data_IF_231851755642
#
_entry.id   IF_231851755642
#
_cell.length_a   1.000
_cell.length_b   1.000
_cell.length_c   1.000
_cell.angle_alpha   90.00
_cell.angle_beta   90.00
_cell.angle_gamma   90.00
#
_symmetry.space_group_name_H-M   'P 1'
#
loop_
_entity.id
_entity.type
_entity.pdbx_description
1 polymer ?
#
# COMPACT_ATOMS: atom_id res chain seq x y z
N UNK A 1 -26.71 1.02 -39.69
CA UNK A 1 -26.33 1.45 -38.57
C UNK A 1 -26.22 0.50 -36.89
N UNK A 2 -25.24 -0.06 -37.31
CA UNK A 2 -24.97 -1.10 -35.94
C UNK A 2 -23.40 -1.18 -35.87
N UNK A 3 -23.41 -1.29 -34.44
CA UNK A 3 -21.87 -1.23 -33.29
C UNK A 3 -20.58 -1.07 -33.32
N UNK A 4 -21.13 0.20 -32.89
CA UNK A 4 -19.19 0.90 -31.83
C UNK A 4 -19.55 0.85 -30.43
N UNK A 5 -20.65 -0.04 -29.88
CA UNK A 5 -20.31 -0.30 -28.76
C UNK A 5 -19.26 -1.27 -28.03
N UNK A 6 -18.63 -2.03 -28.98
CA UNK A 6 -17.75 -2.93 -28.74
C UNK A 6 -16.00 -2.53 -28.18
N UNK A 7 -15.66 -1.80 -28.91
CA UNK A 7 -14.10 -0.57 -28.48
C UNK A 7 -14.47 0.01 -27.73
N UNK A 8 -15.37 0.62 -26.57
CA UNK A 8 -15.54 0.77 -25.47
C UNK A 8 -15.25 0.21 -24.02
N UNK A 9 -15.77 -1.22 -24.65
CA UNK A 9 -15.77 -2.27 -22.93
C UNK A 9 -14.33 -2.89 -22.44
N UNK A 10 -13.53 -3.09 -23.90
CA UNK A 10 -12.35 -3.81 -23.49
C UNK A 10 -11.47 -2.69 -23.03
N UNK A 11 -11.37 -1.80 -23.04
CA UNK A 11 -10.42 -0.57 -22.25
C UNK A 11 -10.79 -0.09 -20.98
N UNK A 12 -12.29 -0.50 -20.83
CA UNK A 12 -12.89 -0.37 -19.01
C UNK A 12 -12.54 -1.12 -18.47
N UNK A 13 -11.92 -2.47 -18.99
CA UNK A 13 -11.57 -3.54 -17.71
C UNK A 13 -10.21 -2.60 -16.76
N UNK A 14 -8.91 -2.86 -17.75
CA UNK A 14 -7.68 -2.40 -17.13
C UNK A 14 -7.81 -0.76 -16.33
N UNK A 15 -8.64 -0.01 -16.72
CA UNK A 15 -9.24 1.35 -16.16
C UNK A 15 -9.76 1.12 -15.13
N UNK A 16 -10.61 -0.11 -14.63
CA UNK A 16 -11.14 -0.47 -13.42
C UNK A 16 -10.21 -0.97 -12.33
N UNK A 17 -9.26 -1.79 -12.94
CA UNK A 17 -8.75 -2.18 -12.41
C UNK A 17 -7.83 -1.08 -10.90
N UNK A 18 -7.05 -0.70 -12.33
CA UNK A 18 -6.35 0.66 -11.60
C UNK A 18 -6.84 1.29 -10.54
N UNK A 19 -8.48 1.84 -11.06
CA UNK A 19 -9.08 2.56 -9.71
C UNK A 19 -9.47 2.09 -8.77
N UNK A 20 -9.73 0.62 -9.05
CA UNK A 20 -9.75 -0.61 -7.99
C UNK A 20 -8.14 -0.56 -6.49
N UNK A 21 -7.04 -0.26 -7.40
CA UNK A 21 -6.03 0.37 -6.46
C UNK A 21 -5.55 1.13 -5.84
N UNK A 22 -6.37 2.38 -6.14
CA UNK A 22 -6.16 3.46 -5.64
C UNK A 22 -7.12 3.33 -4.11
N UNK A 23 -8.19 2.60 -4.03
CA UNK A 23 -8.08 2.52 -2.46
C UNK A 23 -7.17 1.88 -1.65
N UNK A 24 -7.09 0.53 -1.77
CA UNK A 24 -6.24 0.16 -0.80
C UNK A 24 -4.65 0.99 -0.99
N UNK A 25 -4.17 1.78 -1.90
CA UNK A 25 -2.85 1.89 -2.07
C UNK A 25 -3.16 3.12 -0.97
N UNK A 26 -4.13 4.29 -0.81
CA UNK A 26 -4.66 5.60 -0.05
C UNK A 26 -5.12 4.61 1.09
N UNK A 27 -5.54 3.57 1.45
CA UNK A 27 -5.62 3.02 2.86
C UNK A 27 -3.97 3.00 3.53
N UNK A 28 -3.17 2.05 2.40
CA UNK A 28 -1.74 1.56 2.92
C UNK A 28 -1.14 3.29 3.38
N UNK A 29 -1.41 4.36 2.25
CA UNK A 29 -0.79 5.05 2.88
C UNK A 29 -0.95 5.84 4.50
N UNK A 30 -2.42 5.86 4.54
CA UNK A 30 -3.01 6.38 5.88
C UNK A 30 -2.77 5.48 6.65
N UNK A 31 -2.82 4.00 6.60
CA UNK A 31 -2.49 2.92 8.19
C UNK A 31 -0.92 3.12 7.92
N UNK A 32 -0.14 3.58 6.94
CA UNK A 32 0.94 3.61 7.10
C UNK A 32 1.68 4.72 8.28
N UNK A 33 1.08 6.21 7.61
CA UNK A 33 1.07 7.61 8.31
C UNK A 33 0.81 6.99 9.44
N UNK A 34 -0.10 6.84 9.97
CA UNK A 34 -0.95 6.46 11.43
C UNK A 34 0.14 5.78 12.04
N UNK A 35 0.28 4.50 11.95
CA UNK A 35 1.88 3.87 12.85
C UNK A 35 2.90 4.33 12.48
N UNK A 36 3.48 5.74 11.76
CA UNK A 36 4.50 6.10 11.59
C UNK A 36 4.63 7.51 13.22
N UNK A 37 3.84 8.18 12.89
CA UNK A 37 3.50 9.10 13.68
C UNK A 37 2.32 8.80 15.23
N UNK A 38 2.69 7.18 15.63
CA UNK A 38 1.93 6.77 16.66
C UNK A 38 2.49 7.35 18.20
N UNK A 39 3.61 7.34 18.20
CA UNK A 39 4.40 8.34 19.74
C UNK A 39 3.94 10.20 18.90
N UNK A 40 3.39 10.65 18.47
CA UNK A 40 3.08 12.26 18.42
C UNK A 40 4.41 12.50 18.06
N UNK A 41 4.53 13.96 17.95
CA UNK A 41 5.63 15.18 18.15
C UNK A 41 6.70 14.71 19.37
N UNK A 42 5.99 14.55 20.63
CA UNK A 42 7.03 13.71 21.50
C UNK A 42 6.37 12.40 22.25
N UNK A 43 7.31 11.49 21.82
CA UNK A 43 7.34 9.72 22.22
C UNK A 43 7.47 9.48 23.31
N UNK A 44 7.74 10.86 23.91
CA UNK A 44 8.33 10.56 25.48
C UNK A 44 6.61 11.27 26.39
N UNK A 45 6.62 12.08 25.71
CA UNK A 45 5.24 12.71 26.33
C UNK A 45 4.02 11.64 26.44
N UNK A 46 3.99 11.00 25.02
CA UNK A 46 3.22 10.00 24.56
C UNK A 46 2.91 9.23 25.78
N UNK A 47 4.37 8.31 25.39
CA UNK A 47 4.62 7.11 26.85
C UNK A 47 4.26 7.39 28.23
N UNK A 48 4.64 8.45 28.58
CA UNK A 48 4.71 9.49 30.01
C UNK A 48 3.13 9.29 30.73
N UNK A 49 2.54 10.18 29.79
CA UNK A 49 1.44 11.11 29.36
C UNK A 49 -0.09 9.89 29.30
N UNK A 50 -0.06 9.93 28.01
CA UNK A 50 -0.78 9.11 27.03
C UNK A 50 -0.69 7.49 27.93
N UNK A 51 -0.10 6.93 27.58
CA UNK A 51 0.00 5.34 27.81
C UNK A 51 -0.09 5.27 29.24
N UNK A 52 0.72 5.79 30.34
CA UNK A 52 1.38 5.72 31.65
C UNK A 52 2.48 4.45 31.89
N UNK A 53 3.20 4.49 30.67
CA UNK A 53 4.61 3.37 30.53
C UNK A 53 5.76 4.51 30.82
N UNK A 54 6.62 3.70 31.42
CA UNK A 54 7.96 4.79 31.73
C UNK A 54 9.17 4.49 30.50
N UNK A 55 9.30 5.94 29.43
CA UNK A 55 9.78 6.20 29.06
C UNK A 55 11.58 5.73 29.24
N UNK A 56 11.89 4.73 28.53
CA UNK A 56 13.50 3.94 28.67
C UNK A 56 14.33 4.76 27.41
N UNK A 57 15.09 6.07 27.91
CA UNK A 57 15.74 6.53 27.42
C UNK A 57 17.30 5.99 26.70
N UNK A 58 17.29 4.91 27.80
CA UNK A 58 18.41 4.59 27.00
C UNK A 58 18.24 2.75 26.39
N UNK A 59 17.17 2.56 26.59
CA UNK A 59 16.55 1.30 25.65
C UNK A 59 16.38 2.13 23.99
N UNK A 60 16.12 3.22 24.22
CA UNK A 60 15.96 3.76 22.72
C UNK A 60 17.16 4.40 21.60
N UNK A 61 18.22 5.08 23.38
CA UNK A 61 19.60 5.42 22.44
C UNK A 61 20.29 3.91 21.86
N UNK A 62 20.14 2.87 22.31
CA UNK A 62 21.07 1.60 21.89
C UNK A 62 19.97 1.11 20.78
N UNK A 63 18.86 1.38 20.73
CA UNK A 63 17.46 1.13 19.86
C UNK A 63 17.48 1.94 18.81
N UNK A 64 18.21 3.14 18.89
CA UNK A 64 17.71 4.48 17.63
C UNK A 64 17.54 4.21 16.26
N UNK A 65 17.61 2.97 15.93
CA UNK A 65 17.19 2.36 14.74
C UNK A 65 16.14 1.76 14.57
N UNK A 66 15.48 1.62 15.43
CA UNK A 66 13.70 0.51 15.29
C UNK A 66 12.92 1.65 14.75
N UNK A 67 12.96 3.00 15.33
CA UNK A 67 12.33 4.07 15.00
C UNK A 67 12.18 4.59 13.35
N UNK A 68 13.49 4.41 13.10
CA UNK A 68 13.51 4.76 11.47
C UNK A 68 13.28 3.56 9.94
N UNK A 69 12.92 2.45 11.16
CA UNK A 69 12.05 1.36 10.03
C UNK A 69 11.17 1.36 9.48
N UNK A 70 10.86 1.44 8.17
CA UNK A 70 10.08 1.77 7.33
C UNK A 70 9.07 0.74 7.23
N UNK A 71 9.26 -1.04 7.67
CA UNK A 71 8.70 -2.12 8.47
C UNK A 71 9.83 -2.96 8.48
N UNK A 72 9.20 -3.57 9.85
CA UNK A 72 7.69 -3.70 10.38
C UNK A 72 7.70 -1.77 11.38
N UNK A 73 6.72 -1.28 11.43
CA UNK A 73 6.86 -0.10 12.14
C UNK A 73 6.77 -0.56 13.51
N UNK A 74 7.62 0.48 14.52
CA UNK A 74 8.14 0.13 15.60
C UNK A 74 8.44 1.41 16.57
N UNK A 75 7.69 1.82 17.57
CA UNK A 75 7.99 3.02 18.56
C UNK A 75 7.35 2.45 19.62
N UNK A 76 8.88 2.26 20.26
CA UNK A 76 8.96 1.52 21.53
C UNK A 76 9.24 2.42 22.41
N UNK A 77 8.56 2.56 23.83
CA UNK A 77 8.61 3.30 24.82
C UNK A 77 9.51 2.57 26.00
N UNK A 78 9.81 1.43 26.23
CA UNK A 78 10.47 0.53 26.67
C UNK A 78 10.75 -0.92 26.26
N UNK A 79 11.35 -1.84 26.39
CA UNK A 79 11.64 -3.25 25.36
C UNK A 79 10.30 -3.73 25.73
N UNK A 80 9.03 -3.74 26.67
CA UNK A 80 8.17 -4.17 26.38
C UNK A 80 6.62 -4.21 25.76
N UNK A 81 6.51 -2.30 25.61
CA UNK A 81 5.73 -1.53 25.47
C UNK A 81 5.97 -0.72 23.90
N UNK A 82 4.60 -1.03 22.48
CA UNK A 82 5.38 -0.70 21.49
C UNK A 82 3.73 0.16 21.32
N UNK A 83 3.86 1.81 20.82
CA UNK A 83 2.59 3.15 20.94
C UNK A 83 2.72 1.95 19.61
N UNK A 84 2.98 1.78 18.73
CA UNK A 84 2.01 0.93 17.16
C UNK A 84 1.46 -0.53 17.65
N UNK A 85 0.15 -0.16 17.49
CA UNK A 85 -1.02 -0.81 16.85
C UNK A 85 -0.40 -2.30 16.79
N UNK A 86 -1.15 -3.33 17.30
CA UNK A 86 -0.32 -4.75 16.90
C UNK A 86 -1.13 -4.67 15.26
N UNK A 87 -2.11 -4.45 15.18
CA UNK A 87 -2.80 -4.56 13.78
C UNK A 87 -2.48 -3.79 12.65
N UNK A 88 -1.63 -2.50 12.48
CA UNK A 88 -1.22 -1.78 11.85
C UNK A 88 -0.01 -2.56 11.21
N UNK A 89 0.82 -3.39 11.55
CA UNK A 89 1.49 -4.06 10.30
C UNK A 89 0.75 -5.12 9.66
N UNK A 90 -0.06 -6.11 9.98
CA UNK A 90 -0.83 -6.77 9.30
C UNK A 90 -1.49 -6.44 8.07
N UNK A 91 -2.06 -4.87 8.27
CA UNK A 91 -2.82 -4.49 7.73
C UNK A 91 -2.28 -3.64 6.71
N UNK A 92 -0.67 -3.04 7.07
CA UNK A 92 0.54 -3.06 5.91
C UNK A 92 0.22 -3.74 5.15
N UNK A 93 0.62 -5.04 5.53
CA UNK A 93 0.92 -6.45 4.48
C UNK A 93 -0.29 -6.59 3.57
N UNK A 94 -1.36 -6.94 4.24
CA UNK A 94 -2.56 -7.17 3.53
C UNK A 94 -3.39 -5.85 2.54
N UNK A 95 -2.86 -4.60 3.00
CA UNK A 95 -2.78 -3.48 1.67
C UNK A 95 -2.13 -3.58 0.47
N UNK A 96 -0.71 -3.81 0.86
CA UNK A 96 -0.16 -3.66 -0.10
C UNK A 96 0.29 -4.82 -1.04
N UNK A 97 -0.24 -6.38 -0.49
CA UNK A 97 -0.49 -7.01 -1.16
C UNK A 97 -1.56 -6.97 -2.30
N UNK A 98 -3.02 -6.44 -1.46
CA UNK A 98 -4.47 -5.83 -2.50
C UNK A 98 -3.85 -4.98 -3.69
N UNK A 99 -3.18 -4.17 -3.29
CA UNK A 99 -2.16 -3.19 -3.92
C UNK A 99 -1.75 -3.97 -5.39
N UNK A 100 -0.54 -4.61 -4.90
CA UNK A 100 0.39 -5.17 -5.87
C UNK A 100 -1.00 -6.29 -7.04
N UNK A 101 -1.42 -7.18 -6.21
CA UNK A 101 -2.38 -7.91 -7.59
C UNK A 101 -3.39 -6.66 -7.82
N UNK A 102 -4.06 -6.05 -7.68
CA UNK A 102 -4.64 -4.78 -8.34
C UNK A 102 -3.72 -4.70 -9.47
N UNK A 103 -2.59 -4.04 -9.75
CA UNK A 103 -1.51 -3.49 -10.06
C UNK A 103 -1.10 -4.12 -11.22
N UNK A 104 -0.68 -5.55 -11.03
CA UNK A 104 -0.63 -6.76 -11.57
C UNK A 104 -0.88 -6.85 -12.96
N UNK A 105 -2.56 -7.16 -11.88
CA UNK A 105 -3.38 -7.29 -13.08
C UNK A 105 -4.01 -6.73 -13.79
N UNK A 106 -3.58 -5.27 -13.58
CA UNK A 106 -3.99 -4.16 -14.57
C UNK A 106 -3.13 -4.04 -16.11
N UNK A 107 -1.55 -4.48 -15.29
CA UNK A 107 -0.48 -4.20 -16.31
C UNK A 107 -0.73 -5.37 -17.60
N UNK A 108 -0.94 -6.61 -16.94
CA UNK A 108 -1.38 -7.84 -17.73
C UNK A 108 -2.41 -7.78 -18.54
N UNK A 109 -3.03 -7.24 -17.63
CA UNK A 109 -4.59 -6.94 -18.90
C UNK A 109 -4.65 -5.97 -20.31
N UNK A 110 -3.37 -4.95 -19.60
CA UNK A 110 -3.05 -3.90 -20.78
C UNK A 110 -2.09 -4.54 -21.89
N UNK A 111 -1.28 -5.21 -21.38
CA UNK A 111 -0.05 -5.41 -22.15
C UNK A 111 -0.41 -6.97 -22.81
N UNK A 112 -1.71 -7.82 -22.87
CA UNK A 112 -2.28 -9.08 -23.36
C UNK A 112 -3.42 -8.37 -24.56
N UNK A 113 -3.97 -7.27 -24.34
CA UNK A 113 -5.01 -6.53 -24.90
C UNK A 113 -3.74 -5.70 -26.44
N UNK A 114 -3.11 -5.24 -25.50
CA UNK A 114 -1.78 -4.66 -26.87
C UNK A 114 -1.36 -5.23 -27.54
N UNK A 115 -0.87 -6.73 -27.02
CA UNK A 115 -0.19 -7.64 -27.78
C UNK A 115 -1.25 -8.19 -28.95
N UNK A 116 -2.53 -8.61 -28.21
CA UNK A 116 -3.95 -9.00 -29.75
C UNK A 116 -3.68 -8.32 -30.29
N UNK A 117 -3.80 -6.73 -30.31
CA UNK A 117 -4.43 -6.06 -30.71
C UNK A 117 -3.05 -5.49 -31.93
N UNK A 118 -1.99 -5.83 -31.72
CA UNK A 118 -0.32 -5.64 -32.87
C UNK A 118 -0.91 -6.98 -33.58
N UNK A 119 -0.96 -8.38 -33.65
CA UNK A 119 -1.71 -8.91 -34.04
C UNK A 119 -2.26 -9.18 -35.30
N UNK A 120 -3.53 -8.50 -34.57
CA UNK A 120 -4.54 -8.13 -35.41
C UNK A 120 -4.26 -7.35 -36.47
N UNK A 121 -3.80 -6.25 -36.27
CA UNK A 121 -3.04 -5.18 -37.29
C UNK A 121 -2.05 -5.96 -38.17
N UNK A 122 -1.52 -6.99 -37.86
CA UNK A 122 -0.33 -7.69 -38.82
C UNK A 122 -0.64 -8.64 -39.57
N UNK A 123 -2.10 -9.17 -39.88
CA UNK A 123 -3.07 -9.72 -40.86
C UNK A 123 -3.36 -8.81 -42.00
N UNK A 124 -2.55 -9.46 -42.87
CA UNK A 124 -2.77 -7.92 -44.39
C UNK A 124 -4.13 -9.04 -44.90
N UNK A 125 -4.68 -7.29 -45.12
CA UNK A 125 -6.18 -7.66 -45.63
C UNK A 125 -5.33 -7.91 -47.56
N UNK A 126 -5.19 -9.20 -47.18
CA UNK A 126 -4.82 -9.91 -48.48
C UNK A 126 -6.47 -11.02 -49.06
N UNK A 127 -7.72 -10.52 -49.13
CA UNK A 127 -8.05 -11.50 -49.86
C UNK A 127 -9.05 -10.67 -50.63
#
# INVERSE_FOLDING_TARGET
>A
MSNDLGRGSEWRKPLRWLLLSVMPCFGLFCTWFWGAFSGGLDARETCELLEGQTYDSAYREENWQEPSRLFPLHNKCNASYDLVPAWINPTIVCLAVATAGCLITAVVMTATHSRLKRRLRRVPEHL
#
